data_IF_452344420723
#
_entry.id   IF_452344420723
#
_cell.length_a   1.000
_cell.length_b   1.000
_cell.length_c   1.000
_cell.angle_alpha   90.00
_cell.angle_beta   90.00
_cell.angle_gamma   90.00
#
_symmetry.space_group_name_H-M   'P 1'
#
loop_
_entity.id
_entity.type
_entity.pdbx_description
1 polymer ?
#
# COMPACT_ATOMS: atom_id res chain seq x y z
N UNK A 1 1.80 -9.25 2.63
CA UNK A 1 3.04 -7.93 2.59
C UNK A 1 2.94 -7.01 1.31
N UNK A 2 2.63 -5.52 1.03
CA UNK A 2 2.97 -5.12 0.14
C UNK A 2 3.75 -3.58 0.19
N UNK A 3 4.88 -4.51 -0.90
CA UNK A 3 6.08 -4.10 -0.61
C UNK A 3 6.43 -2.42 -2.09
N UNK A 4 6.55 -1.04 -1.66
CA UNK A 4 6.73 0.12 -2.62
C UNK A 4 7.57 -0.79 -3.84
N UNK A 5 7.18 -0.72 -5.35
CA UNK A 5 7.63 -0.77 -6.30
C UNK A 5 9.12 0.42 -6.46
N UNK A 6 8.95 1.01 -5.74
CA UNK A 6 10.33 2.71 -6.72
C UNK A 6 9.99 3.50 -4.92
N UNK A 7 11.29 4.31 -5.04
CA UNK A 7 11.48 5.17 -3.90
C UNK A 7 10.46 6.19 -4.14
N UNK A 8 9.38 7.03 -2.83
CA UNK A 8 8.52 7.58 -3.21
C UNK A 8 7.68 8.31 -1.89
N UNK A 9 6.53 8.68 -2.13
CA UNK A 9 5.94 9.13 -1.13
C UNK A 9 4.63 8.23 -1.03
N UNK A 10 4.10 7.47 -0.35
CA UNK A 10 2.65 6.95 -0.45
C UNK A 10 1.59 7.15 0.70
N UNK A 11 0.75 7.33 0.04
CA UNK A 11 -0.60 8.05 0.24
C UNK A 11 -1.77 7.25 0.44
N UNK A 12 -2.47 7.09 1.20
CA UNK A 12 -3.51 5.68 1.41
C UNK A 12 -4.61 6.10 1.34
N UNK A 13 -5.13 5.47 0.87
CA UNK A 13 -6.52 5.13 0.17
C UNK A 13 -8.03 4.25 1.00
N UNK A 14 -6.89 3.57 2.28
CA UNK A 14 -8.10 2.60 3.19
C UNK A 14 -7.31 3.08 4.45
N UNK A 15 -8.12 2.59 5.65
CA UNK A 15 -7.94 2.48 6.55
C UNK A 15 -7.25 1.33 7.62
N UNK A 16 -6.68 1.44 8.93
CA UNK A 16 -6.13 0.78 9.97
C UNK A 16 -7.91 -0.33 10.14
N UNK A 17 -8.03 -1.09 9.94
CA UNK A 17 -9.21 -2.40 10.57
C UNK A 17 -10.01 -2.44 9.26
N UNK A 18 -9.72 -2.01 8.26
CA UNK A 18 -10.99 -1.67 6.88
C UNK A 18 -10.31 -3.12 6.69
N UNK A 19 -12.00 -3.57 5.88
CA UNK A 19 -12.08 -5.05 5.21
C UNK A 19 -11.70 -4.54 3.62
N UNK A 20 -11.00 -5.30 2.97
CA UNK A 20 -10.75 -5.27 1.34
C UNK A 20 -11.01 -6.04 0.58
N UNK A 21 -11.16 -6.34 -0.35
CA UNK A 21 -11.31 -7.17 -1.56
C UNK A 21 -9.70 -7.51 -2.84
N UNK A 22 -9.41 -8.53 -3.11
CA UNK A 22 -8.66 -8.53 -4.22
C UNK A 22 -8.78 -7.56 -5.20
N UNK A 23 -7.60 -6.95 -5.48
CA UNK A 23 -7.85 -5.46 -6.55
C UNK A 23 -8.24 -4.40 -6.01
N UNK A 24 -8.42 -4.44 -4.56
CA UNK A 24 -8.58 -2.93 -3.71
C UNK A 24 -7.61 -2.32 -3.43
N UNK A 25 -7.27 -0.92 -4.26
CA UNK A 25 -6.08 -0.25 -3.92
C UNK A 25 -5.72 0.54 -2.80
N UNK A 26 -5.07 -0.01 -2.18
CA UNK A 26 -4.79 0.03 -0.69
C UNK A 26 -3.82 1.79 -0.68
N UNK A 27 -3.47 2.17 -1.46
CA UNK A 27 -2.93 3.45 -1.70
C UNK A 27 -2.03 3.73 -3.17
N UNK A 28 -1.11 5.20 -3.08
CA UNK A 28 -0.35 5.45 -4.28
C UNK A 28 0.91 5.45 -3.80
N UNK A 29 2.13 4.74 -4.46
CA UNK A 29 3.62 5.18 -4.25
C UNK A 29 3.85 6.32 -5.63
N UNK A 30 3.95 7.94 -4.97
CA UNK A 30 4.38 8.69 -6.43
C UNK A 30 6.07 8.92 -6.34
N UNK A 31 6.43 8.38 -7.40
CA UNK A 31 7.92 8.56 -7.21
C UNK A 31 8.44 9.89 -7.29
N UNK A 32 9.97 9.60 -6.56
CA UNK A 32 10.63 11.10 -6.32
C UNK A 32 11.52 11.16 -7.57
N UNK A 33 11.47 10.45 -8.59
CA UNK A 33 12.58 10.89 -9.72
C UNK A 33 11.90 11.12 -10.93
N UNK A 34 10.51 10.89 -11.41
CA UNK A 34 9.82 11.46 -12.44
C UNK A 34 7.99 11.67 -12.03
N UNK A 35 7.70 11.48 -10.29
CA UNK A 35 6.41 11.65 -10.18
C UNK A 35 5.38 11.15 -10.67
N UNK A 36 5.74 9.88 -11.37
CA UNK A 36 5.11 8.41 -11.73
C UNK A 36 4.08 8.21 -10.81
N UNK A 37 2.93 7.62 -11.09
CA UNK A 37 1.82 7.14 -10.19
C UNK A 37 1.82 5.64 -10.03
N UNK A 38 2.58 5.07 -8.62
CA UNK A 38 2.08 3.45 -8.73
C UNK A 38 1.01 3.17 -7.51
N UNK A 39 0.08 2.18 -8.31
CA UNK A 39 -1.43 1.83 -7.39
C UNK A 39 -0.71 0.70 -6.80
N UNK A 40 -1.03 0.82 -5.69
CA UNK A 40 -0.74 0.04 -4.37
C UNK A 40 -1.58 -1.51 -4.13
N UNK A 41 -2.08 -2.55 -4.78
CA UNK A 41 -3.07 -3.05 -5.05
C UNK A 41 -2.78 -4.31 -4.55
N UNK A 42 -3.60 -4.62 -3.32
CA UNK A 42 -3.95 -5.83 -2.29
C UNK A 42 -4.79 -6.66 -3.58
N UNK A 43 -3.50 -8.28 -3.53
CA UNK A 43 -3.72 -9.06 -4.57
C UNK A 43 -5.20 -10.54 -3.33
N UNK A 44 -5.11 -10.13 -2.34
CA UNK A 44 -6.21 -10.80 -1.59
C UNK A 44 -7.27 -10.20 -0.57
N UNK A 45 -8.31 -10.46 -0.40
CA UNK A 45 -9.00 -10.06 0.44
C UNK A 45 -8.72 -9.93 2.01
N UNK A 46 -9.32 -9.52 2.76
CA UNK A 46 -8.86 -9.52 3.86
C UNK A 46 -9.07 -7.94 4.96
N UNK A 47 -7.99 -7.82 5.79
CA UNK A 47 -8.41 -7.12 6.68
C UNK A 47 -7.11 -5.74 6.64
N UNK A 48 -6.89 -4.94 6.73
CA UNK A 48 -5.93 -4.14 6.89
C UNK A 48 -5.34 -3.95 8.16
N UNK A 49 -4.70 -4.96 8.41
CA UNK A 49 -3.74 -4.76 9.80
C UNK A 49 -2.60 -3.93 9.98
N UNK A 50 -1.59 -3.16 9.11
CA UNK A 50 -0.77 -2.10 9.10
C UNK A 50 -0.76 -1.32 8.23
N UNK A 51 -0.47 -0.12 7.81
CA UNK A 51 -0.77 0.92 7.38
C UNK A 51 0.95 1.73 7.76
N UNK A 52 1.86 2.07 6.77
CA UNK A 52 2.73 2.96 6.74
C UNK A 52 2.13 4.47 7.64
N UNK A 53 3.15 4.85 8.60
CA UNK A 53 2.39 6.09 9.32
C UNK A 53 3.29 7.31 8.62
N UNK A 54 4.93 7.19 8.42
CA UNK A 54 5.06 8.23 7.56
C UNK A 54 4.98 7.90 6.21
N UNK A 55 4.72 8.85 4.93
CA UNK A 55 4.50 8.77 3.62
C UNK A 55 5.47 8.02 2.83
N UNK A 56 6.77 8.38 3.24
CA UNK A 56 8.71 8.72 2.69
C UNK A 56 8.48 6.95 2.73
N UNK A 57 8.89 6.16 1.71
CA UNK A 57 9.10 4.89 1.33
C UNK A 57 10.32 4.50 0.24
N UNK A 58 10.64 3.86 0.71
CA UNK A 58 12.49 2.73 -0.56
C UNK A 58 11.39 2.32 -1.27
N UNK A 59 11.56 1.61 -1.84
CA UNK A 59 11.73 0.50 -2.99
C UNK A 59 11.96 -1.12 -1.89
N UNK A 60 10.76 -2.00 -1.98
CA UNK A 60 10.97 -2.94 -1.57
C UNK A 60 10.03 -2.89 0.36
N UNK A 61 10.10 -1.22 0.56
CA UNK A 61 9.96 -1.37 2.08
C UNK A 61 8.14 -0.78 2.21
N UNK A 62 7.38 -2.23 2.96
CA UNK A 62 5.77 -2.18 3.18
C UNK A 62 5.05 -0.87 3.22
N UNK A 63 4.06 -1.01 2.49
CA UNK A 63 3.63 0.24 2.46
C UNK A 63 2.34 0.04 3.46
N UNK A 64 1.87 -1.48 3.74
CA UNK A 64 0.43 -1.89 4.34
C UNK A 64 0.99 -3.58 4.68
N UNK A 65 0.15 -4.23 5.56
CA UNK A 65 0.07 -5.62 5.33
C UNK A 65 -1.85 -5.60 5.51
N UNK A 66 -2.35 -6.61 4.21
CA UNK A 66 -3.60 -6.85 4.87
C UNK A 66 -3.62 -8.49 5.63
N UNK A 67 -4.27 -8.91 6.64
CA UNK A 67 -4.89 -10.24 7.48
C UNK A 67 -5.16 -10.50 6.23
N UNK A 68 -4.70 -11.72 5.42
CA UNK A 68 -6.12 -12.61 4.72
C UNK A 68 -6.96 -13.10 5.32
N UNK A 69 -8.42 -13.05 4.85
CA UNK A 69 -9.25 -13.99 5.23
C UNK A 69 -9.56 -15.35 4.43
N UNK A 70 -9.90 -16.05 5.49
CA UNK A 70 -9.94 -17.46 5.04
C UNK A 70 -11.05 -17.87 4.14
#
# INVERSE_FOLDING_TARGET
CNPAPVDGFFETNVELGQKVSGGTILGTVISIEDDSLHPMISSHAGIVLMLRTFSRVRAGESVGVVLESV
#
